data_IF_793260504932
#
_entry.id   IF_793260504932
#
_cell.length_a   1.000
_cell.length_b   1.000
_cell.length_c   1.000
_cell.angle_alpha   90.00
_cell.angle_beta   90.00
_cell.angle_gamma   90.00
#
_symmetry.space_group_name_H-M   'P 1'
#
loop_
_entity.id
_entity.type
_entity.pdbx_description
1 polymer ?
#
# COMPACT_ATOMS: atom_id res chain seq x y z
N UNK A 1 -24.19 -17.56 14.81
CA UNK A 1 -22.63 -17.58 14.72
C UNK A 1 -23.20 -16.69 13.87
N UNK A 2 -22.27 -15.83 13.97
CA UNK A 2 -22.44 -14.19 12.64
C UNK A 2 -20.69 -14.76 11.66
N UNK A 3 -21.24 -15.41 10.41
CA UNK A 3 -20.43 -15.38 9.20
C UNK A 3 -19.87 -14.72 9.77
N UNK A 4 -18.59 -14.55 9.27
CA UNK A 4 -17.44 -13.16 8.77
C UNK A 4 -17.58 -13.04 7.54
N UNK A 5 -17.90 -12.33 6.83
CA UNK A 5 -17.73 -11.95 5.45
C UNK A 5 -16.54 -11.90 5.29
N UNK A 6 -16.14 -12.98 4.10
CA UNK A 6 -14.79 -12.78 3.58
C UNK A 6 -14.07 -11.52 3.29
N UNK A 7 -12.82 -11.20 3.61
CA UNK A 7 -12.34 -9.83 3.81
C UNK A 7 -12.23 -9.61 2.08
N UNK A 8 -11.65 -8.33 1.99
CA UNK A 8 -12.26 -7.71 0.48
C UNK A 8 -10.79 -8.17 -0.33
N UNK A 9 -11.16 -8.13 -1.53
CA UNK A 9 -10.34 -8.90 -2.65
C UNK A 9 -8.83 -8.68 -2.15
N UNK A 10 -8.67 -6.89 -2.28
CA UNK A 10 -7.30 -6.35 -1.98
C UNK A 10 -6.65 -7.01 -0.90
N UNK A 11 -7.43 -6.95 0.31
CA UNK A 11 -6.58 -7.60 1.49
C UNK A 11 -6.41 -9.08 1.20
N UNK A 12 -7.32 -9.48 0.89
CA UNK A 12 -6.22 -11.04 0.28
C UNK A 12 -5.43 -11.20 -0.56
N UNK A 13 -5.07 -10.38 -1.84
CA UNK A 13 -3.93 -10.25 -2.35
C UNK A 13 -2.91 -9.73 -1.39
N UNK A 14 -2.87 -9.13 -0.91
CA UNK A 14 -1.54 -8.11 -0.19
C UNK A 14 -1.05 -9.27 1.11
N UNK A 15 -2.41 -10.14 1.79
CA UNK A 15 -2.29 -11.18 2.76
C UNK A 15 -1.16 -12.57 1.61
N UNK A 16 -1.67 -12.85 0.39
CA UNK A 16 -0.81 -13.20 -0.40
C UNK A 16 0.77 -13.25 -0.71
N UNK A 17 0.34 -11.99 -0.65
CA UNK A 17 2.01 -11.15 -0.97
C UNK A 17 2.95 -11.49 0.16
N UNK A 18 2.55 -10.81 1.30
CA UNK A 18 3.16 -11.24 3.23
C UNK A 18 3.60 -12.56 3.25
N UNK A 19 2.74 -13.57 2.75
CA UNK A 19 2.69 -14.73 3.27
C UNK A 19 3.71 -15.60 1.82
N UNK A 20 3.98 -15.01 0.58
CA UNK A 20 4.94 -15.28 -0.28
C UNK A 20 6.26 -14.91 0.09
N UNK A 21 6.09 -14.10 0.42
CA UNK A 21 7.76 -13.54 1.32
C UNK A 21 7.99 -14.13 2.24
N UNK A 22 7.36 -14.53 2.89
CA UNK A 22 7.92 -15.30 4.74
C UNK A 22 7.60 -16.66 4.47
N UNK A 23 6.93 -17.37 3.15
CA UNK A 23 8.14 -18.75 2.58
C UNK A 23 9.23 -19.19 1.95
N UNK A 24 9.19 -17.55 1.02
CA UNK A 24 10.91 -17.53 0.39
C UNK A 24 11.44 -17.64 1.29
N UNK A 25 11.36 -17.33 2.81
CA UNK A 25 13.10 -16.43 3.43
C UNK A 25 12.87 -17.32 4.72
N UNK A 26 12.44 -18.84 4.82
CA UNK A 26 12.22 -19.44 6.03
C UNK A 26 13.20 -19.35 6.75
N UNK A 27 14.81 -19.13 6.78
CA UNK A 27 15.61 -18.47 7.88
C UNK A 27 15.68 -17.25 8.51
N UNK A 28 14.60 -16.31 8.13
CA UNK A 28 13.98 -14.90 8.43
C UNK A 28 12.92 -15.21 9.18
N UNK A 29 12.01 -16.22 8.72
CA UNK A 29 10.34 -16.07 9.00
C UNK A 29 10.20 -17.55 9.41
N UNK A 30 10.07 -17.85 10.24
CA UNK A 30 10.09 -19.68 10.72
C UNK A 30 8.69 -19.64 10.96
N UNK A 31 8.06 -21.17 10.32
CA UNK A 31 6.46 -21.50 9.72
C UNK A 31 5.76 -21.21 10.75
N UNK A 32 4.72 -21.07 10.34
CA UNK A 32 4.12 -21.32 11.54
C UNK A 32 3.63 -22.41 12.32
N UNK A 33 3.11 -22.80 13.41
CA UNK A 33 2.83 -23.86 14.13
C UNK A 33 1.71 -24.98 13.58
N UNK A 34 0.49 -23.87 13.33
CA UNK A 34 -0.75 -24.47 12.75
C UNK A 34 -0.54 -24.79 11.48
N UNK A 35 0.25 -24.18 10.78
CA UNK A 35 0.44 -24.98 8.78
C UNK A 35 1.65 -25.08 8.35
N UNK A 36 2.04 -25.68 7.17
CA UNK A 36 3.28 -25.87 7.02
C UNK A 36 4.01 -24.93 6.44
N UNK A 37 3.46 -23.91 6.03
CA UNK A 37 3.66 -22.39 5.13
C UNK A 37 2.78 -21.50 5.95
N UNK A 38 2.98 -20.03 5.46
CA UNK A 38 2.21 -19.00 5.44
C UNK A 38 1.34 -18.85 4.96
N UNK A 39 1.66 -19.22 3.85
CA UNK A 39 0.70 -19.12 2.58
C UNK A 39 -0.16 -20.23 2.77
N UNK A 40 -0.24 -21.38 3.30
CA UNK A 40 -1.36 -21.77 3.82
C UNK A 40 -1.89 -21.78 5.26
N UNK A 41 -1.51 -20.89 6.06
CA UNK A 41 -1.72 -20.14 7.12
C UNK A 41 -2.79 -18.92 6.44
N UNK A 42 -2.31 -18.21 5.72
CA UNK A 42 -3.45 -17.60 5.39
C UNK A 42 -4.57 -17.99 4.63
N UNK A 43 -4.58 -18.56 4.04
CA UNK A 43 -5.80 -19.34 3.35
C UNK A 43 -6.72 -20.31 4.54
N UNK A 44 -5.89 -20.44 5.47
CA UNK A 44 -6.81 -20.92 6.84
C UNK A 44 -7.66 -19.45 7.40
N UNK A 45 -9.25 -19.87 8.12
CA UNK A 45 -9.79 -19.16 8.83
C UNK A 45 -8.91 -19.05 10.59
N UNK A 46 -8.31 -19.53 10.87
CA UNK A 46 -8.08 -19.62 12.48
C UNK A 46 -6.49 -18.46 12.73
N UNK A 47 -7.06 -17.84 14.05
CA UNK A 47 -6.06 -17.17 14.75
C UNK A 47 -4.74 -17.36 14.78
N UNK A 48 -3.60 -16.24 14.35
CA UNK A 48 -2.40 -16.51 15.17
C UNK A 48 -2.38 -16.79 16.42
N UNK A 49 -1.40 -18.14 16.45
CA UNK A 49 -1.09 -17.97 17.90
C UNK A 49 -0.16 -16.28 18.18
N UNK A 50 0.22 -16.34 19.86
CA UNK A 50 1.52 -15.32 20.17
C UNK A 50 2.54 -15.06 19.64
N UNK A 51 3.45 -16.46 19.03
CA UNK A 51 4.65 -16.57 18.18
C UNK A 51 4.33 -16.22 17.01
N UNK A 52 3.09 -16.69 16.09
CA UNK A 52 2.95 -16.08 14.57
C UNK A 52 2.80 -14.86 14.62
N UNK A 53 2.12 -14.24 15.24
CA UNK A 53 1.67 -12.75 15.60
C UNK A 53 3.00 -11.83 15.36
N UNK A 54 3.58 -12.54 16.82
CA UNK A 54 4.97 -11.51 16.64
C UNK A 54 6.04 -12.27 15.25
N UNK A 55 5.53 -12.91 14.46
CA UNK A 55 6.70 -13.26 13.21
C UNK A 55 5.72 -12.23 12.15
N UNK A 56 4.52 -12.43 11.91
CA UNK A 56 3.54 -11.40 11.50
C UNK A 56 4.15 -10.15 11.12
N UNK A 57 4.22 -9.52 12.63
CA UNK A 57 4.69 -7.92 13.21
C UNK A 57 5.94 -7.79 12.74
N UNK A 58 6.94 -8.85 12.54
CA UNK A 58 8.31 -8.27 12.17
C UNK A 58 8.09 -8.52 10.60
N UNK A 59 7.18 -9.34 9.69
CA UNK A 59 7.42 -9.22 8.80
C UNK A 59 6.87 -7.85 8.19
N UNK A 60 5.32 -7.80 8.83
CA UNK A 60 4.81 -6.32 8.70
C UNK A 60 5.27 -5.05 8.32
N UNK A 61 6.25 -5.15 9.66
CA UNK A 61 6.98 -3.96 10.38
C UNK A 61 8.13 -3.33 9.61
N UNK A 62 8.99 -4.58 8.68
CA UNK A 62 9.74 -4.50 7.81
C UNK A 62 9.30 -4.27 6.30
N UNK A 63 8.01 -4.78 6.03
CA UNK A 63 7.46 -4.04 4.60
C UNK A 63 7.45 -2.39 4.76
N UNK A 64 6.35 -2.24 5.99
CA UNK A 64 6.46 -0.30 6.19
C UNK A 64 7.16 0.23 6.32
N UNK A 65 8.39 -0.23 7.12
CA UNK A 65 10.05 -0.01 6.55
C UNK A 65 10.42 0.53 5.10
N UNK A 66 10.77 -0.45 4.66
CA UNK A 66 10.76 -0.49 3.31
C UNK A 66 9.64 0.36 2.26
N UNK A 67 8.36 0.72 2.53
CA UNK A 67 7.32 1.70 2.01
C UNK A 67 8.10 2.98 1.92
N UNK A 68 7.98 3.00 3.69
CA UNK A 68 8.49 4.71 4.01
C UNK A 68 9.68 5.09 3.78
N UNK A 69 10.57 4.07 3.19
CA UNK A 69 12.20 4.77 2.79
C UNK A 69 11.82 4.82 1.50
N UNK A 70 10.90 4.26 0.70
CA UNK A 70 10.56 4.74 -0.78
C UNK A 70 9.85 5.38 -0.89
N UNK A 71 8.84 6.25 0.10
CA UNK A 71 8.50 7.62 -0.07
C UNK A 71 9.50 8.56 0.58
N UNK A 72 10.52 8.43 1.10
CA UNK A 72 11.53 9.37 1.40
C UNK A 72 11.93 9.46 0.14
N UNK A 73 12.03 9.24 -1.14
CA UNK A 73 12.89 9.14 -1.84
C UNK A 73 12.19 9.52 -3.41
N UNK A 74 11.05 9.90 -2.96
CA UNK A 74 9.72 10.17 -3.83
C UNK A 74 10.23 11.81 -3.79
N UNK A 75 10.52 12.32 -5.06
CA UNK A 75 10.63 13.81 -5.12
C UNK A 75 10.03 14.38 -4.37
N UNK A 76 10.56 15.31 -3.63
CA UNK A 76 9.70 16.39 -3.13
C UNK A 76 9.35 18.03 -3.96
N UNK A 77 9.30 17.44 -5.07
CA UNK A 77 9.55 18.83 -5.94
C UNK A 77 7.67 19.34 -6.23
N UNK A 78 6.89 18.85 -5.70
CA UNK A 78 5.92 18.72 -5.83
C UNK A 78 4.89 19.10 -4.93
N UNK A 79 4.61 20.60 -4.37
CA UNK A 79 4.09 21.34 -3.39
C UNK A 79 2.73 20.68 -3.44
N UNK A 80 2.30 19.54 -3.19
CA UNK A 80 0.54 18.71 -3.67
C UNK A 80 -0.52 19.89 -2.67
N UNK A 81 -0.21 21.01 -1.58
CA UNK A 81 -1.10 22.06 -0.87
C UNK A 81 -1.12 23.18 -1.65
N UNK A 82 0.13 23.34 -2.33
CA UNK A 82 0.12 24.70 -3.72
C UNK A 82 -0.70 24.24 -4.73
N UNK A 83 -0.63 22.99 -5.40
CA UNK A 83 -1.08 22.62 -6.58
C UNK A 83 -3.06 22.40 -6.13
N UNK A 84 -3.16 21.84 -5.02
CA UNK A 84 -4.65 21.58 -4.68
C UNK A 84 -5.35 23.54 -4.54
N UNK A 85 -4.35 23.93 -3.99
CA UNK A 85 -4.75 25.40 -4.31
C UNK A 85 -4.99 26.18 -5.66
N UNK A 86 -4.15 25.79 -6.57
CA UNK A 86 -4.30 26.32 -7.44
C UNK A 86 -5.25 25.70 -8.26
N UNK A 87 -5.70 24.42 -8.06
CA UNK A 87 -6.94 24.04 -8.64
C UNK A 87 -8.23 24.18 -8.01
N UNK A 88 -8.34 24.44 -6.97
CA UNK A 88 -9.33 25.39 -6.52
C UNK A 88 -9.60 26.85 -7.01
N UNK A 89 -8.74 27.63 -7.07
CA UNK A 89 -8.54 28.84 -8.04
C UNK A 89 -9.05 28.68 -9.49
N UNK A 90 -8.73 27.73 -9.96
CA UNK A 90 -9.21 27.28 -11.27
C UNK A 90 -10.60 26.84 -11.37
N UNK A 91 -11.41 26.65 -10.11
CA UNK A 91 -12.76 26.14 -10.16
C UNK A 91 -12.48 24.50 -10.07
N UNK A 92 -12.01 24.01 -9.55
CA UNK A 92 -11.59 22.33 -9.57
C UNK A 92 -11.69 22.28 -8.24
N UNK A 93 -11.84 23.65 -7.12
CA UNK A 93 -11.62 23.08 -6.06
C UNK A 93 -12.37 22.42 -4.48
N UNK A 94 -13.74 22.00 -5.04
CA UNK A 94 -14.67 21.72 -4.01
C UNK A 94 -13.88 19.94 -4.20
N UNK A 95 -13.27 19.38 -4.71
CA UNK A 95 -13.19 18.33 -5.04
C UNK A 95 -13.07 17.57 -3.44
N UNK A 96 -14.45 16.51 -3.35
CA UNK A 96 -14.57 15.89 -1.83
C UNK A 96 -13.23 14.57 -1.77
N UNK A 97 -13.07 14.59 -0.71
CA UNK A 97 -11.97 13.81 -0.30
C UNK A 97 -12.25 11.90 -1.22
N UNK A 98 -11.14 11.00 -1.79
CA UNK A 98 -11.21 10.33 -2.53
C UNK A 98 -11.97 9.06 -0.99
N UNK A 99 -12.56 8.18 -1.30
CA UNK A 99 -13.54 7.77 -0.26
C UNK A 99 -12.65 6.47 -0.31
N UNK A 100 -12.14 5.91 -1.59
CA UNK A 100 -10.91 4.77 -1.08
C UNK A 100 -9.71 4.98 -0.34
N UNK A 101 -8.76 6.36 -0.84
CA UNK A 101 -7.52 6.49 -0.09
C UNK A 101 -8.51 6.71 1.37
N UNK A 102 -9.62 7.61 1.20
CA UNK A 102 -9.60 7.56 3.41
C UNK A 102 -9.92 5.99 3.73
N UNK A 103 -10.16 4.57 2.51
CA UNK A 103 -10.62 3.48 3.29
C UNK A 103 -9.25 2.71 3.19
N UNK A 104 -8.49 3.25 2.90
CA UNK A 104 -7.30 2.84 3.07
C UNK A 104 -5.80 3.48 4.34
N UNK A 105 -6.29 4.53 4.38
CA UNK A 105 -5.40 5.24 5.23
C UNK A 105 -5.32 4.45 7.05
N UNK A 106 -3.72 4.48 7.10
CA UNK A 106 -3.78 3.54 8.69
C UNK A 106 -4.25 4.19 9.64
N UNK A 107 -4.84 3.62 10.81
CA UNK A 107 -5.52 4.16 11.93
C UNK A 107 -4.60 5.57 12.59
N UNK A 108 -3.49 5.07 12.12
CA UNK A 108 -2.35 6.15 13.15
C UNK A 108 -2.10 7.14 11.70
N UNK A 109 -2.12 7.24 11.20
CA UNK A 109 -2.26 8.29 9.71
C UNK A 109 -2.99 9.59 10.60
N UNK A 110 -2.71 11.02 10.15
CA UNK A 110 -2.88 12.22 10.41
C UNK A 110 -4.19 12.77 9.46
N UNK A 111 -4.96 12.88 10.39
CA UNK A 111 -6.66 13.12 9.27
C UNK A 111 -6.33 14.30 8.56
N UNK A 112 -5.54 15.21 8.36
CA UNK A 112 -5.29 15.98 7.89
C UNK A 112 -4.30 15.93 6.27
N UNK A 113 -3.07 14.98 7.12
CA UNK A 113 -2.38 14.35 5.78
C UNK A 113 -3.19 13.30 5.14
N UNK A 114 -4.36 12.61 5.48
CA UNK A 114 -5.02 11.58 4.61
C UNK A 114 -6.41 12.35 3.77
N UNK A 115 -6.78 13.47 4.37
CA UNK A 115 -7.52 14.53 3.79
C UNK A 115 -6.96 15.02 2.77
N UNK A 116 -5.77 15.22 2.63
CA UNK A 116 -4.91 16.17 1.51
C UNK A 116 -4.98 14.84 0.42
N UNK A 117 -4.12 13.94 0.83
CA UNK A 117 -3.97 12.83 0.03
C UNK A 117 -5.11 12.76 -0.62
N UNK A 118 -6.38 12.59 -0.08
CA UNK A 118 -7.93 11.47 -0.45
C UNK A 118 -8.17 12.96 -1.84
N UNK A 119 -7.83 14.23 -1.22
CA UNK A 119 -8.19 15.21 -2.16
C UNK A 119 -6.91 15.26 -3.51
N UNK A 120 -6.11 15.20 -3.43
CA UNK A 120 -5.00 14.82 -4.38
C UNK A 120 -5.59 14.24 -5.31
N UNK A 121 -5.68 12.65 -5.09
CA UNK A 121 -6.10 11.50 -5.82
C UNK A 121 -7.80 11.73 -6.56
N UNK A 122 -8.94 12.41 -5.49
CA UNK A 122 -9.56 13.14 -6.43
C UNK A 122 -9.40 13.57 -7.73
N UNK A 123 -8.28 15.19 -7.50
CA UNK A 123 -8.00 16.35 -8.43
C UNK A 123 -7.57 15.10 -9.69
N UNK A 124 -6.20 13.96 -9.31
CA UNK A 124 -5.75 13.29 -10.05
C UNK A 124 -6.65 12.44 -10.94
N UNK A 125 -7.37 11.86 -10.63
CA UNK A 125 -8.59 11.04 -10.86
C UNK A 125 -9.43 12.12 -11.64
N UNK A 126 -9.63 13.44 -11.66
CA UNK A 126 -10.36 14.25 -12.67
C UNK A 126 -9.29 14.43 -14.14
N UNK A 127 -8.14 15.07 -13.54
CA UNK A 127 -7.12 14.97 -14.52
C UNK A 127 -7.06 14.09 -15.74
N UNK A 128 -7.44 12.41 -14.99
CA UNK A 128 -7.16 11.76 -15.90
C UNK A 128 -8.11 11.85 -16.85
N UNK A 129 -9.39 12.08 -16.49
CA UNK A 129 -11.11 11.65 -16.61
C UNK A 129 -11.15 12.74 -18.04
N UNK A 130 -10.59 13.53 -17.92
CA UNK A 130 -10.37 14.80 -18.71
C UNK A 130 -9.11 15.35 -20.00
N UNK A 131 -8.28 13.98 -19.77
CA UNK A 131 -7.28 13.48 -20.61
C UNK A 131 -6.56 14.43 -20.62
N UNK A 132 -6.21 15.47 -18.83
CA UNK A 132 -5.22 16.11 -18.64
C UNK A 132 -3.74 15.58 -18.13
N UNK A 133 -3.77 13.91 -17.79
CA UNK A 133 -2.97 13.05 -17.35
C UNK A 133 -3.19 11.46 -18.12
N UNK A 134 -2.70 10.56 -18.26
CA UNK A 134 -2.25 9.94 -18.59
C UNK A 134 -2.69 8.39 -17.86
N UNK A 135 -2.53 8.76 -16.42
CA UNK A 135 -2.77 7.87 -15.51
C UNK A 135 -2.18 6.84 -15.01
N UNK A 136 -0.91 6.52 -15.82
CA UNK A 136 0.57 5.79 -15.54
C UNK A 136 1.76 6.69 -14.53
N UNK A 137 1.53 7.81 -13.88
CA UNK A 137 2.73 8.59 -13.65
C UNK A 137 2.73 8.37 -12.05
N UNK A 138 1.36 8.12 -11.43
CA UNK A 138 1.72 7.21 -10.38
C UNK A 138 2.49 6.43 -9.86
N UNK A 139 2.13 5.03 -10.75
CA UNK A 139 2.80 3.40 -11.37
C UNK A 139 4.31 4.02 -11.47
N UNK A 140 4.48 4.80 -12.45
CA UNK A 140 5.84 5.41 -12.72
C UNK A 140 6.79 5.71 -12.01
N UNK A 141 5.54 6.77 -10.81
CA UNK A 141 6.78 7.10 -9.78
C UNK A 141 7.02 6.33 -8.37
N UNK A 142 6.40 5.36 -8.23
CA UNK A 142 6.16 4.07 -7.54
C UNK A 142 7.21 3.37 -7.72
N UNK A 143 7.34 2.78 -9.30
CA UNK A 143 8.69 2.30 -9.75
C UNK A 143 9.96 2.83 -9.26
N UNK A 144 9.88 4.13 -9.84
CA UNK A 144 11.38 4.62 -9.55
C UNK A 144 11.47 4.57 -7.88
N UNK A 145 10.71 5.33 -7.20
CA UNK A 145 11.15 5.41 -5.82
C UNK A 145 11.73 3.97 -5.85
N UNK A 146 11.24 2.76 -5.47
CA UNK A 146 11.73 1.60 -5.05
C UNK A 146 12.80 1.30 -5.57
N UNK A 147 12.74 1.53 -7.18
CA UNK A 147 14.06 1.02 -7.98
C UNK A 147 15.25 1.65 -7.31
N UNK A 148 15.09 2.79 -6.52
CA UNK A 148 16.47 3.59 -6.13
C UNK A 148 16.77 2.85 -5.02
N UNK A 149 16.49 2.32 -4.13
CA UNK A 149 16.45 1.81 -2.72
C UNK A 149 17.26 0.33 -2.82
N UNK A 150 18.66 0.44 -2.45
CA UNK A 150 19.93 -0.26 -1.82
C UNK A 150 19.34 -1.82 -1.66
N UNK A 151 19.29 -2.38 -2.71
CA UNK A 151 18.74 -4.47 -2.80
C UNK A 151 19.98 -5.36 -2.98
N UNK A 152 20.90 -5.30 -1.94
CA UNK A 152 22.00 -5.89 -1.65
C UNK A 152 22.24 -7.67 -1.17
N UNK A 153 20.67 -7.87 -0.64
CA UNK A 153 20.43 -9.34 -0.68
C UNK A 153 19.28 -10.12 -1.17
N UNK A 154 19.07 -11.02 -1.42
CA UNK A 154 18.09 -11.57 -2.02
C UNK A 154 16.47 -11.54 -1.51
N UNK A 155 17.00 -10.99 -0.07
CA UNK A 155 15.78 -11.10 1.25
C UNK A 155 15.64 -9.47 1.24
N UNK A 156 16.33 -8.92 0.70
CA UNK A 156 16.18 -7.14 0.50
C UNK A 156 15.26 -7.14 -0.95
N UNK A 157 16.10 -7.16 -2.04
CA UNK A 157 14.96 -7.58 -2.81
C UNK A 157 13.68 -7.88 -3.10
N UNK A 158 13.34 -8.93 -2.31
CA UNK A 158 11.93 -9.61 -2.53
C UNK A 158 11.15 -8.68 -1.75
N UNK A 159 11.69 -8.13 -0.07
CA UNK A 159 11.61 -7.06 0.46
C UNK A 159 10.67 -6.07 -0.39
N UNK A 160 11.63 -5.61 -0.81
CA UNK A 160 11.62 -4.63 -1.71
C UNK A 160 10.14 -4.69 -2.74
N UNK A 161 9.99 -5.39 -3.57
CA UNK A 161 9.33 -6.08 -4.52
C UNK A 161 8.00 -6.46 -4.03
N UNK A 162 8.16 -6.74 -2.58
CA UNK A 162 6.88 -7.25 -1.87
C UNK A 162 5.98 -5.69 -1.74
N UNK A 163 7.07 -5.07 -0.82
CA UNK A 163 5.94 -3.05 -0.30
C UNK A 163 5.98 -2.69 -1.96
N UNK A 164 6.42 -3.30 -2.85
CA UNK A 164 6.51 -2.17 -4.05
C UNK A 164 4.88 -2.62 -4.77
N UNK A 165 4.57 -4.21 -4.82
CA UNK A 165 3.28 -4.93 -5.20
C UNK A 165 2.48 -4.79 -4.10
N UNK A 166 2.13 -4.50 -2.45
CA UNK A 166 1.23 -3.69 -1.49
C UNK A 166 1.05 -2.46 -2.05
N UNK A 167 2.02 -1.85 -2.37
CA UNK A 167 1.37 -0.26 -2.90
C UNK A 167 0.75 0.10 -4.14
N UNK A 168 1.29 -0.76 -5.38
CA UNK A 168 0.82 -1.08 -6.51
C UNK A 168 -0.78 -0.95 -6.06
N UNK A 169 -1.19 -2.93 -5.24
CA UNK A 169 -2.61 -3.40 -5.22
C UNK A 169 -3.33 -1.78 -4.26
N UNK A 170 -2.93 -1.33 -3.58
CA UNK A 170 -3.50 0.08 -2.82
C UNK A 170 -3.62 1.03 -3.80
N UNK A 171 -2.84 1.69 -4.90
CA UNK A 171 -3.32 2.26 -5.41
C UNK A 171 -4.18 1.85 -6.86
N UNK A 172 -4.07 0.54 -6.95
CA UNK A 172 -5.07 0.07 -8.06
C UNK A 172 -6.81 0.26 -7.03
N UNK A 173 -6.63 -0.10 -6.45
CA UNK A 173 -7.79 -0.20 -6.01
C UNK A 173 -8.24 1.67 -5.18
N UNK A 174 -7.22 2.22 -5.08
CA UNK A 174 -7.79 3.60 -5.42
C UNK A 174 -8.37 4.10 -6.72
N UNK A 175 -7.86 4.06 -7.39
CA UNK A 175 -7.97 4.09 -9.18
C UNK A 175 -9.46 3.37 -9.37
N UNK A 176 -9.74 2.50 -9.05
CA UNK A 176 -10.54 1.75 -9.22
C UNK A 176 -12.44 2.46 -8.89
N UNK A 177 -12.16 2.77 -7.87
CA UNK A 177 -13.14 3.37 -6.95
C UNK A 177 -13.74 4.79 -7.46
N UNK A 178 -13.44 5.52 -8.43
CA UNK A 178 -13.56 6.75 -8.73
C UNK A 178 -14.38 6.85 -10.10
#
# INVERSE_FOLDING_TARGET
MTELAPAPAHIQEKRACIAALMDGHPNIFAAPTSAGTWTAFAEQSEAPDDREERILDQATGRIVQAIRSAQDRTPSDFDMQSALDMAKEEGLGDLEPDPAVLALASPDASDEEVATMARAMSLYKTAVKMGLAEGGELHQTIEASFSSLPAETPFMQDLLETAKRIVMIDLDQAMRQG
#
